data_IF_088849639948
#
_entry.id   IF_088849639948
#
_cell.length_a   1.000
_cell.length_b   1.000
_cell.length_c   1.000
_cell.angle_alpha   90.00
_cell.angle_beta   90.00
_cell.angle_gamma   90.00
#
_symmetry.space_group_name_H-M   'P 1'
#
loop_
_entity.id
_entity.type
_entity.pdbx_description
1 polymer ?
#
# COMPACT_ATOMS: atom_id res chain seq x y z
N UNK A 1 -43.26 -3.19 -27.54
CA UNK A 1 -42.23 -3.33 -26.51
C UNK A 1 -41.11 -2.21 -26.41
N UNK A 2 -41.64 -1.46 -25.21
CA UNK A 2 -40.73 -0.20 -25.37
C UNK A 2 -39.76 -0.44 -23.96
N UNK A 3 -38.45 -0.81 -24.37
CA UNK A 3 -37.30 -1.31 -22.97
C UNK A 3 -37.43 0.79 -22.84
N UNK A 4 -37.72 0.65 -21.83
CA UNK A 4 -37.27 1.55 -19.92
C UNK A 4 -35.98 1.20 -19.82
N UNK A 5 -35.31 2.12 -20.28
CA UNK A 5 -33.80 2.84 -20.05
C UNK A 5 -34.15 3.32 -18.29
N UNK A 6 -33.90 2.58 -17.93
CA UNK A 6 -33.39 2.73 -16.20
C UNK A 6 -32.21 3.77 -15.98
N UNK A 7 -32.05 4.94 -15.69
CA UNK A 7 -30.66 5.76 -15.86
C UNK A 7 -30.29 5.11 -14.65
N UNK A 8 -28.91 4.50 -14.69
CA UNK A 8 -27.58 4.64 -13.72
C UNK A 8 -27.20 5.33 -13.07
N UNK A 9 -28.46 5.28 -11.95
CA UNK A 9 -27.67 6.34 -10.77
C UNK A 9 -26.07 6.52 -10.21
N UNK A 10 -25.35 7.45 -10.78
CA UNK A 10 -24.02 7.30 -10.19
C UNK A 10 -23.69 7.87 -8.81
N UNK A 11 -23.47 6.94 -8.05
CA UNK A 11 -23.60 6.53 -6.64
C UNK A 11 -21.93 7.62 -6.80
N UNK A 12 -22.57 9.09 -5.77
CA UNK A 12 -21.65 10.29 -5.48
C UNK A 12 -20.68 9.00 -4.14
N UNK A 13 -19.29 9.29 -5.07
CA UNK A 13 -17.91 9.33 -4.01
C UNK A 13 -18.46 9.70 -2.33
N UNK A 14 -17.99 9.04 -1.64
CA UNK A 14 -17.70 8.85 -0.36
C UNK A 14 -17.20 10.44 0.43
N UNK A 15 -17.36 11.28 0.67
CA UNK A 15 -16.97 12.90 1.17
C UNK A 15 -15.51 12.25 1.63
N UNK A 16 -14.11 12.81 1.30
CA UNK A 16 -13.38 11.88 2.11
C UNK A 16 -12.87 11.55 3.19
N UNK A 17 -13.72 12.96 4.21
CA UNK A 17 -13.51 12.81 5.30
C UNK A 17 -14.30 11.32 6.15
N UNK A 18 -15.32 10.81 5.35
CA UNK A 18 -15.82 9.66 5.73
C UNK A 18 -15.21 8.57 5.82
N UNK A 19 -13.99 8.12 4.50
CA UNK A 19 -13.38 7.35 4.33
C UNK A 19 -12.62 7.18 5.74
N UNK A 20 -11.64 8.32 5.93
CA UNK A 20 -10.88 8.62 7.70
C UNK A 20 -10.97 8.33 8.58
N UNK A 21 -13.23 9.01 8.49
CA UNK A 21 -13.51 8.42 10.20
C UNK A 21 -13.75 6.59 9.92
N UNK A 22 -14.08 6.07 9.09
CA UNK A 22 -14.03 4.87 9.19
C UNK A 22 -12.97 4.25 9.69
N UNK A 23 -11.80 4.23 9.01
CA UNK A 23 -10.74 3.89 9.17
C UNK A 23 -9.87 4.42 10.52
N UNK A 24 -10.57 5.20 10.96
CA UNK A 24 -10.33 5.24 12.59
C UNK A 24 -10.79 4.62 13.40
N UNK A 25 -12.19 4.22 12.95
CA UNK A 25 -13.21 3.69 13.76
C UNK A 25 -12.64 2.31 13.76
N UNK A 26 -12.21 1.55 12.82
CA UNK A 26 -12.04 0.29 12.24
C UNK A 26 -10.47 -0.01 13.79
N UNK A 27 -10.03 0.98 13.54
CA UNK A 27 -7.96 1.05 14.24
C UNK A 27 -8.86 0.65 15.43
N UNK A 28 -9.60 1.72 16.33
CA UNK A 28 -9.60 1.67 17.69
C UNK A 28 -10.65 0.59 17.74
N UNK A 29 -11.57 0.00 16.95
CA UNK A 29 -11.99 -1.56 17.52
C UNK A 29 -11.16 -2.60 17.30
N UNK A 30 -10.11 -2.79 16.51
CA UNK A 30 -8.69 -3.25 16.13
C UNK A 30 -8.34 -3.67 17.34
N UNK A 31 -8.25 -2.39 17.93
CA UNK A 31 -7.18 -2.07 19.73
C UNK A 31 -7.66 -2.50 20.58
N UNK A 32 -8.83 -2.64 20.33
CA UNK A 32 -10.11 -3.11 21.49
C UNK A 32 -10.31 -2.11 22.36
N UNK A 33 -10.30 -0.29 22.27
CA UNK A 33 -10.21 0.67 22.52
C UNK A 33 -11.95 1.30 22.33
N UNK A 34 -12.23 1.82 23.57
CA UNK A 34 -13.70 2.14 23.72
C UNK A 34 -13.68 3.62 23.27
N UNK A 35 -14.56 4.02 22.81
CA UNK A 35 -14.72 5.38 22.45
C UNK A 35 -14.04 6.24 23.64
N UNK A 36 -15.07 5.84 25.31
CA UNK A 36 -14.47 6.94 25.93
C UNK A 36 -13.28 6.80 26.40
N UNK A 37 -12.09 5.59 26.28
CA UNK A 37 -10.54 5.09 26.70
C UNK A 37 -9.95 6.10 25.33
N UNK A 38 -10.48 6.18 24.07
CA UNK A 38 -9.95 6.73 23.01
C UNK A 38 -10.39 8.53 22.97
N UNK A 39 -11.28 8.67 24.22
CA UNK A 39 -11.20 9.94 24.13
C UNK A 39 -10.71 10.36 25.25
N UNK A 40 -10.03 9.93 26.74
CA UNK A 40 -9.34 10.23 27.48
C UNK A 40 -7.93 10.06 26.98
N UNK A 41 -7.46 9.28 26.02
CA UNK A 41 -6.42 9.19 25.85
C UNK A 41 -5.65 10.37 25.00
N UNK A 42 -6.36 11.20 24.05
CA UNK A 42 -6.78 12.69 23.13
C UNK A 42 -7.03 13.51 23.93
N UNK A 43 -7.71 13.73 24.91
CA UNK A 43 -7.99 15.00 25.59
C UNK A 43 -9.70 15.28 24.83
N UNK A 44 -9.94 14.37 23.86
CA UNK A 44 -11.21 15.20 23.82
C UNK A 44 -12.43 14.81 24.37
N UNK A 45 -13.48 15.16 23.51
CA UNK A 45 -14.70 14.40 24.49
C UNK A 45 -14.97 12.90 23.46
N UNK A 46 -15.96 12.83 23.98
CA UNK A 46 -16.71 11.59 23.18
C UNK A 46 -17.31 11.78 21.82
N UNK A 47 -18.29 13.03 22.13
CA UNK A 47 -18.93 13.57 20.97
C UNK A 47 -18.17 14.11 19.97
N UNK A 48 -16.81 14.24 20.24
CA UNK A 48 -15.44 14.98 19.23
C UNK A 48 -15.10 13.40 18.58
N UNK A 49 -14.88 12.45 19.07
CA UNK A 49 -14.34 11.03 18.73
C UNK A 49 -15.49 10.66 17.96
N UNK A 50 -16.91 10.59 17.86
CA UNK A 50 -18.11 10.22 17.34
C UNK A 50 -18.62 11.17 15.85
N UNK A 51 -17.90 12.49 16.16
CA UNK A 51 -17.72 13.22 14.83
C UNK A 51 -16.96 12.25 13.76
N UNK A 52 -15.57 12.52 14.67
CA UNK A 52 -14.20 11.90 13.34
C UNK A 52 -14.61 10.61 13.19
N UNK A 53 -14.96 9.81 13.97
CA UNK A 53 -15.42 8.51 12.97
C UNK A 53 -16.50 8.62 12.22
N UNK A 54 -17.40 9.51 11.98
CA UNK A 54 -18.05 9.69 11.14
C UNK A 54 -17.63 10.25 9.77
N UNK A 55 -16.74 11.08 10.07
CA UNK A 55 -15.98 11.91 9.04
C UNK A 55 -16.56 12.96 8.93
N UNK A 56 -17.05 13.62 9.87
CA UNK A 56 -17.91 15.29 10.13
C UNK A 56 -16.81 16.00 9.30
N UNK A 57 -16.90 16.93 8.37
CA UNK A 57 -15.87 18.02 7.74
C UNK A 57 -16.02 19.57 8.24
N UNK A 58 -16.73 18.97 9.63
CA UNK A 58 -16.89 20.19 10.79
C UNK A 58 -15.94 20.68 11.66
N UNK A 59 -14.88 19.09 12.06
CA UNK A 59 -14.35 19.19 12.79
C UNK A 59 -12.83 19.40 12.22
N UNK A 60 -11.71 20.14 13.18
CA UNK A 60 -10.79 20.52 13.22
C UNK A 60 -9.46 19.53 12.77
N UNK A 61 -9.25 19.56 11.63
CA UNK A 61 -7.90 18.65 11.00
C UNK A 61 -7.13 18.19 12.27
N UNK A 62 -6.47 19.43 13.16
CA UNK A 62 -5.80 18.82 14.30
C UNK A 62 -6.44 18.04 15.13
N UNK A 63 -7.59 17.65 15.39
CA UNK A 63 -8.30 16.59 15.76
C UNK A 63 -8.49 15.35 15.43
N UNK A 64 -8.50 15.58 14.21
CA UNK A 64 -7.94 13.93 13.31
C UNK A 64 -6.89 13.69 13.64
N UNK A 65 -6.42 14.61 13.30
CA UNK A 65 -4.24 14.16 13.75
C UNK A 65 -4.00 13.44 15.00
N UNK A 66 -4.48 14.49 16.16
CA UNK A 66 -4.57 13.94 17.13
C UNK A 66 -4.85 12.13 17.42
N UNK A 67 -6.14 11.87 17.15
CA UNK A 67 -6.77 10.61 17.53
C UNK A 67 -6.22 9.52 16.68
N UNK A 68 -5.49 10.02 15.27
CA UNK A 68 -4.68 8.86 14.53
C UNK A 68 -3.16 8.82 14.97
N UNK A 69 -2.75 9.50 15.97
CA UNK A 69 -1.52 9.58 16.05
C UNK A 69 -1.69 8.42 17.37
N UNK A 70 -2.49 8.79 18.57
CA UNK A 70 -3.05 7.61 19.43
C UNK A 70 -3.11 6.47 19.24
N UNK A 71 -3.78 5.99 17.63
CA UNK A 71 -4.01 4.70 17.45
C UNK A 71 -3.01 4.00 16.31
N UNK A 72 -1.75 5.74 16.42
CA UNK A 72 -0.78 4.63 15.23
C UNK A 72 -1.16 4.70 13.76
N UNK A 73 -1.71 5.62 13.96
CA UNK A 73 -2.45 5.88 11.58
C UNK A 73 -1.84 7.25 11.41
N UNK A 74 -0.94 7.54 12.13
CA UNK A 74 -0.38 8.99 11.54
C UNK A 74 0.31 8.53 9.96
N UNK A 75 0.27 7.52 9.29
CA UNK A 75 0.24 6.87 7.70
C UNK A 75 -0.64 7.23 6.94
N UNK A 76 -1.89 7.51 7.64
CA UNK A 76 -3.16 7.75 7.23
C UNK A 76 -3.25 8.57 5.97
N UNK A 77 -2.94 9.81 6.87
CA UNK A 77 -2.92 11.09 6.14
C UNK A 77 -2.11 11.30 5.11
N UNK A 78 -1.14 10.40 5.16
CA UNK A 78 0.12 10.84 3.83
C UNK A 78 -0.95 9.42 2.45
N UNK A 79 -1.67 9.10 2.83
CA UNK A 79 -2.47 8.14 1.71
C UNK A 79 -3.35 8.96 1.31
N UNK A 80 -3.93 9.76 2.33
CA UNK A 80 -5.62 10.09 1.80
C UNK A 80 -5.36 12.41 1.78
N UNK A 81 -3.89 12.44 2.12
CA UNK A 81 -3.81 13.95 1.95
C UNK A 81 -3.32 14.12 0.60
N UNK A 82 -3.55 13.53 -0.52
CA UNK A 82 -3.18 13.86 -1.82
C UNK A 82 -4.74 14.97 -2.50
N UNK A 83 -5.13 16.00 -2.27
CA UNK A 83 -6.02 16.69 -3.27
C UNK A 83 -6.08 16.13 -5.04
N UNK A 84 -7.49 15.54 -4.91
CA UNK A 84 -7.90 15.17 -6.54
C UNK A 84 -7.36 15.94 -7.85
N UNK A 85 -6.76 17.30 -7.12
CA UNK A 85 -6.29 18.64 -8.38
C UNK A 85 -4.90 19.28 -8.81
N UNK A 86 -3.99 18.47 -8.23
CA UNK A 86 -2.45 18.97 -8.58
C UNK A 86 -1.72 17.31 -8.59
N UNK A 87 -1.20 17.07 -10.18
CA UNK A 87 -0.12 15.99 -10.77
C UNK A 87 1.22 16.84 -10.35
N UNK A 88 1.46 17.09 -9.23
CA UNK A 88 2.87 17.45 -8.49
C UNK A 88 3.59 16.08 -8.68
N UNK A 89 4.15 15.46 -9.65
CA UNK A 89 5.39 14.73 -9.54
C UNK A 89 6.12 14.67 -7.87
N UNK A 90 5.71 13.79 -6.82
CA UNK A 90 6.16 13.25 -6.14
C UNK A 90 6.24 11.66 -6.08
N UNK A 91 7.34 11.23 -5.56
CA UNK A 91 7.03 9.28 -5.47
C UNK A 91 6.14 9.07 -4.06
N UNK A 92 5.27 8.15 -3.82
CA UNK A 92 4.49 8.47 -2.82
C UNK A 92 5.44 7.29 -1.86
N UNK A 93 5.81 8.44 -0.81
CA UNK A 93 6.19 8.11 0.26
C UNK A 93 5.78 6.38 0.99
N UNK A 94 4.77 5.82 0.53
CA UNK A 94 4.22 4.42 0.60
C UNK A 94 3.72 3.98 -0.06
N UNK A 95 4.07 2.74 -0.66
CA UNK A 95 3.12 2.08 -1.13
C UNK A 95 3.03 0.69 -0.85
N UNK A 96 2.14 -0.14 -1.75
CA UNK A 96 1.67 -1.81 -1.09
C UNK A 96 2.85 -2.03 -2.13
N UNK A 97 3.97 -3.13 -1.15
CA UNK A 97 5.30 -3.65 -2.11
C UNK A 97 5.14 -4.84 -1.59
N UNK A 98 6.93 -6.00 -2.43
CA UNK A 98 7.10 -7.19 -2.21
C UNK A 98 5.79 -8.47 -2.39
N UNK A 99 5.28 -8.87 -1.17
CA UNK A 99 4.31 -10.19 -1.41
C UNK A 99 2.84 -9.64 -1.55
N UNK A 100 2.37 -8.51 -0.98
CA UNK A 100 1.25 -8.01 -1.07
C UNK A 100 0.97 -6.93 -2.98
N UNK A 101 1.66 -6.68 -3.16
CA UNK A 101 2.03 -6.17 -4.40
C UNK A 101 2.28 -7.40 -5.82
N UNK A 102 2.76 -8.37 -5.45
CA UNK A 102 3.01 -9.82 -5.67
C UNK A 102 1.40 -10.40 -6.20
N UNK A 103 0.35 -9.60 -5.05
CA UNK A 103 -1.27 -10.58 -5.08
C UNK A 103 -1.81 -9.70 -6.17
N UNK A 104 -1.39 -8.66 -6.04
CA UNK A 104 -2.30 -7.50 -6.89
C UNK A 104 -2.01 -8.33 -8.52
N UNK A 105 -3.43 -8.16 -8.96
CA UNK A 105 -3.68 -8.00 -10.61
C UNK A 105 -3.70 -6.64 -11.31
N UNK A 106 -2.36 -6.42 -11.89
CA UNK A 106 -1.44 -5.70 -12.28
C UNK A 106 -2.45 -4.67 -13.70
N UNK A 107 -2.28 -3.19 -13.37
CA UNK A 107 -3.30 -2.54 -14.66
C UNK A 107 -3.12 -2.92 -16.42
N UNK A 108 -1.60 -3.62 -16.04
CA UNK A 108 -2.00 -4.24 -17.51
C UNK A 108 -2.48 -5.45 -17.85
N UNK A 109 -3.55 -5.87 -17.13
CA UNK A 109 -4.12 -7.01 -17.11
C UNK A 109 -3.87 -8.53 -17.07
N UNK A 110 -2.19 -8.71 -16.37
CA UNK A 110 -1.62 -9.76 -16.09
C UNK A 110 -2.33 -10.48 -14.94
N UNK A 111 -2.67 -11.80 -14.89
CA UNK A 111 -2.68 -12.23 -13.88
C UNK A 111 -1.66 -11.75 -12.59
N UNK A 112 -2.10 -11.64 -11.42
CA UNK A 112 -1.29 -11.48 -9.87
C UNK A 112 0.20 -13.04 -10.39
N UNK A 113 1.09 -12.45 -9.69
CA UNK A 113 2.08 -13.29 -9.56
C UNK A 113 1.77 -14.17 -8.69
N UNK A 114 1.36 -13.94 -7.23
CA UNK A 114 1.04 -14.89 -6.14
C UNK A 114 -0.65 -14.77 -6.17
N UNK A 115 -1.25 -16.06 -5.49
CA UNK A 115 -2.99 -16.21 -5.46
C UNK A 115 -3.40 -16.52 -4.19
N UNK A 116 -2.31 -15.41 -3.14
CA UNK A 116 -2.51 -15.44 -1.77
C UNK A 116 -3.86 -14.36 -1.50
N UNK A 117 -4.54 -14.67 -2.11
CA UNK A 117 -6.23 -13.29 -2.37
C UNK A 117 -5.97 -13.06 -0.80
N UNK A 118 -6.10 -13.96 0.31
CA UNK A 118 -6.88 -13.53 1.69
C UNK A 118 -5.48 -12.84 2.52
N UNK A 119 -4.91 -12.58 1.63
CA UNK A 119 -3.51 -11.34 2.04
C UNK A 119 -3.89 -10.17 1.70
N UNK A 120 -4.86 -9.58 0.17
CA UNK A 120 -5.55 -8.54 -0.18
C UNK A 120 -6.14 -8.18 0.84
N UNK A 121 -7.25 -8.88 1.55
CA UNK A 121 -8.66 -8.61 2.05
C UNK A 121 -8.31 -8.26 3.49
N UNK A 122 -6.63 -8.40 3.84
CA UNK A 122 -6.61 -7.69 5.15
C UNK A 122 -5.48 -6.85 5.12
N UNK A 123 -5.59 -5.54 5.49
CA UNK A 123 -4.75 -4.91 5.80
C UNK A 123 -3.53 -4.64 6.48
N UNK A 124 -3.84 -5.84 7.75
CA UNK A 124 -3.03 -5.71 8.45
C UNK A 124 -1.74 -6.79 7.86
N UNK A 125 -2.01 -7.70 7.28
CA UNK A 125 -0.88 -8.21 6.63
C UNK A 125 -0.14 -7.97 5.55
N UNK A 126 -0.81 -6.60 5.47
CA UNK A 126 -0.11 -6.15 4.10
C UNK A 126 1.29 -5.68 4.18
N UNK A 127 1.85 -5.77 3.41
CA UNK A 127 3.67 -5.54 3.27
C UNK A 127 3.56 -3.82 2.07
N UNK A 128 3.88 -2.72 3.11
CA UNK A 128 4.71 -1.29 2.29
C UNK A 128 5.94 -1.17 2.66
N UNK A 129 6.01 -0.60 1.36
CA UNK A 129 7.44 -0.04 1.38
C UNK A 129 7.47 1.06 2.09
N UNK A 130 8.89 1.54 3.19
CA UNK A 130 8.31 2.96 3.71
C UNK A 130 8.19 2.53 5.33
N UNK A 131 7.36 1.20 5.45
CA UNK A 131 7.18 0.96 6.92
C UNK A 131 7.33 -0.54 7.36
N UNK A 132 7.43 -1.63 6.64
CA UNK A 132 7.52 -3.40 6.33
C UNK A 132 8.65 -3.44 5.39
N UNK A 133 8.53 -2.92 3.95
CA UNK A 133 10.14 -2.89 3.44
C UNK A 133 10.67 -1.80 3.49
N UNK A 134 12.16 -1.74 2.52
CA UNK A 134 13.14 -0.79 1.92
C UNK A 134 11.75 0.28 0.96
N UNK A 135 12.16 1.46 1.28
CA UNK A 135 11.36 2.37 0.29
C UNK A 135 12.90 2.79 -0.78
N UNK A 136 12.18 1.91 -2.24
CA UNK A 136 13.27 2.30 -3.19
C UNK A 136 12.62 3.53 -4.38
N UNK A 137 12.32 3.99 -3.77
CA UNK A 137 11.26 5.30 -4.30
C UNK A 137 12.90 6.00 -4.66
N UNK A 138 14.19 6.35 -3.70
CA UNK A 138 15.37 7.14 -3.88
C UNK A 138 16.14 6.32 -5.36
N UNK A 139 15.84 5.26 -5.91
CA UNK A 139 16.74 4.58 -6.46
C UNK A 139 15.83 4.50 -7.92
N UNK A 140 14.17 3.90 -8.03
CA UNK A 140 13.70 3.97 -9.23
C UNK A 140 12.58 5.12 -9.37
N UNK A 141 12.52 5.91 -8.70
CA UNK A 141 11.52 7.04 -8.67
C UNK A 141 9.91 6.58 -8.35
N UNK A 142 9.52 7.22 -9.01
CA UNK A 142 7.82 6.06 -9.75
C UNK A 142 8.00 5.46 -10.76
N UNK A 143 8.98 4.46 -11.39
CA UNK A 143 8.87 3.68 -11.85
C UNK A 143 8.13 2.11 -11.85
N UNK A 144 7.68 2.35 -12.20
CA UNK A 144 6.79 0.47 -11.82
C UNK A 144 5.58 0.85 -10.63
N UNK A 145 5.30 1.89 -10.09
CA UNK A 145 4.33 2.14 -9.33
C UNK A 145 3.15 2.75 -10.29
N UNK A 146 1.87 2.25 -9.59
CA UNK A 146 0.23 2.64 -9.94
C UNK A 146 -0.33 2.79 -9.31
N UNK A 147 -1.52 3.28 -9.33
CA UNK A 147 -2.94 4.01 -8.56
C UNK A 147 -3.50 2.19 -8.64
N UNK A 148 -3.28 1.65 -7.40
CA UNK A 148 -4.08 0.47 -7.21
C UNK A 148 -5.88 0.84 -6.68
N UNK A 149 -6.26 2.35 -6.16
CA UNK A 149 -7.22 1.88 -5.69
C UNK A 149 -8.31 1.25 -5.90
N UNK A 150 -8.66 1.23 -7.36
CA UNK A 150 -9.80 0.53 -7.45
C UNK A 150 -9.65 -1.39 -7.90
N UNK A 151 -8.68 -1.53 -7.83
CA UNK A 151 -8.27 -2.70 -7.59
C UNK A 151 -8.38 -3.14 -6.24
N UNK A 152 -8.03 -2.15 -5.16
CA UNK A 152 -7.99 -2.69 -3.64
C UNK A 152 -9.80 -2.91 -3.13
N UNK A 153 -10.74 -1.89 -3.88
CA UNK A 153 -11.71 -1.41 -3.74
C UNK A 153 -12.47 -2.95 -3.70
N UNK A 154 -12.34 -3.81 -5.01
CA UNK A 154 -13.00 -4.73 -4.96
C UNK A 154 -12.65 -5.54 -4.18
N UNK A 155 -11.50 -5.84 -3.21
CA UNK A 155 -11.20 -6.68 -1.91
C UNK A 155 -11.75 -5.90 -0.34
N UNK A 156 -12.74 -5.27 -0.61
CA UNK A 156 -13.49 -4.94 0.59
C UNK A 156 -12.98 -3.65 0.64
N UNK A 157 -11.81 -3.12 0.88
CA UNK A 157 -10.77 -1.42 1.10
C UNK A 157 -11.16 -0.79 0.03
N UNK A 158 -11.83 0.46 1.32
CA UNK A 158 -11.88 1.60 0.76
C UNK A 158 -11.16 2.45 1.02
N UNK A 159 -10.14 3.63 0.04
CA UNK A 159 -9.50 4.54 0.41
C UNK A 159 -9.07 5.45 -0.76
N UNK A 160 -9.25 6.81 -0.51
CA UNK A 160 -8.76 7.82 -1.15
C UNK A 160 -8.05 7.75 -2.64
N UNK A 161 -6.78 7.27 -1.98
CA UNK A 161 -5.66 7.02 -3.04
C UNK A 161 -5.06 5.32 -1.83
N UNK A 162 -4.54 4.20 -3.10
CA UNK A 162 -3.62 3.75 -2.77
C UNK A 162 -2.26 3.40 -4.11
N UNK A 163 -1.13 3.42 -3.67
CA UNK A 163 -0.08 3.24 -4.41
C UNK A 163 0.10 2.18 -4.38
N UNK A 164 0.44 1.19 -5.42
CA UNK A 164 1.27 -0.41 -5.50
C UNK A 164 1.98 -0.25 -6.14
N UNK A 165 3.33 -1.15 -6.45
CA UNK A 165 4.28 -1.93 -7.11
C UNK A 165 3.39 -2.50 -8.23
N UNK A 166 3.95 -2.67 -9.03
CA UNK A 166 3.53 -3.87 -10.19
C UNK A 166 4.68 -4.65 -9.94
N UNK A 167 4.25 -6.03 -10.38
CA UNK A 167 5.31 -7.06 -9.93
C UNK A 167 6.65 -7.14 -9.92
N UNK A 168 7.20 -6.59 -10.83
CA UNK A 168 8.60 -6.34 -11.44
C UNK A 168 9.21 -5.09 -10.16
N UNK A 169 8.22 -4.32 -9.70
CA UNK A 169 8.94 -3.15 -8.81
C UNK A 169 8.97 -4.17 -7.72
N UNK A 170 7.88 -4.55 -7.05
CA UNK A 170 7.56 -5.34 -5.84
C UNK A 170 8.93 -6.39 -5.56
N UNK A 171 9.09 -7.46 -6.75
CA UNK A 171 10.45 -8.40 -6.63
C UNK A 171 11.91 -7.33 -6.69
N UNK A 172 11.64 -6.39 -6.88
CA UNK A 172 12.88 -5.70 -7.10
C UNK A 172 12.67 -5.11 -5.51
N UNK A 173 11.83 -4.27 -4.99
CA UNK A 173 11.96 -3.93 -3.60
C UNK A 173 12.38 -5.14 -2.36
N UNK A 174 11.79 -6.08 -2.70
CA UNK A 174 11.74 -7.14 -1.87
C UNK A 174 13.10 -7.93 -2.04
N UNK A 175 14.13 -7.72 -2.69
CA UNK A 175 15.24 -7.73 -2.89
C UNK A 175 16.43 -7.23 -2.45
N UNK A 176 16.09 -5.82 -2.89
CA UNK A 176 16.96 -4.51 -2.10
C UNK A 176 16.30 -4.52 -0.84
N UNK A 177 15.56 -4.78 -0.09
CA UNK A 177 15.06 -5.26 1.36
C UNK A 177 16.06 -6.03 1.94
N UNK A 178 15.86 -7.58 0.92
CA UNK A 178 16.59 -8.64 1.67
C UNK A 178 17.74 -8.59 1.56
N UNK A 179 18.45 -8.24 0.75
CA UNK A 179 19.78 -8.18 0.17
C UNK A 179 20.88 -7.23 0.83
N UNK A 180 20.52 -6.26 0.16
CA UNK A 180 21.39 -5.06 0.64
C UNK A 180 20.86 -5.03 2.01
N UNK A 181 19.35 -4.66 2.93
CA UNK A 181 19.09 -3.66 3.76
C UNK A 181 19.16 -4.93 4.88
N UNK A 182 18.71 -6.11 5.24
CA UNK A 182 18.63 -6.88 5.95
C UNK A 182 19.50 -8.13 5.57
N UNK A 183 20.77 -8.08 4.36
CA UNK A 183 21.41 -8.98 4.16
C UNK A 183 21.13 -10.46 5.27
N UNK A 184 19.70 -11.03 4.00
CA UNK A 184 18.92 -12.18 4.48
C UNK A 184 19.09 -12.72 3.57
N UNK A 185 18.27 -13.83 3.29
CA UNK A 185 18.19 -14.22 1.99
C UNK A 185 16.39 -13.90 1.27
N UNK A 186 15.94 -13.83 0.11
CA UNK A 186 14.82 -13.52 -0.36
C UNK A 186 13.66 -14.78 0.31
N UNK A 187 12.78 -14.15 1.08
CA UNK A 187 11.81 -15.17 2.30
C UNK A 187 10.48 -15.50 1.08
N UNK A 188 10.27 -16.63 1.04
CA UNK A 188 8.91 -17.38 0.48
C UNK A 188 8.27 -17.37 -0.95
N UNK A 189 9.50 -16.94 -1.40
CA UNK A 189 9.32 -16.60 -3.25
C UNK A 189 10.71 -16.91 -4.30
N UNK A 190 10.11 -17.86 -4.69
CA UNK A 190 11.36 -18.45 -5.71
C UNK A 190 11.31 -17.74 -6.87
N UNK A 191 12.31 -17.95 -7.95
CA UNK A 191 11.74 -17.65 -9.47
C UNK A 191 11.09 -18.45 -10.29
N UNK A 192 11.05 -19.01 -10.07
CA UNK A 192 10.24 -20.28 -10.56
C UNK A 192 8.63 -19.90 -10.37
N UNK A 193 8.54 -19.46 -9.35
CA UNK A 193 7.09 -19.24 -8.89
C UNK A 193 6.63 -18.44 -9.93
N UNK A 194 7.15 -17.36 -10.22
CA UNK A 194 7.05 -16.16 -10.70
C UNK A 194 7.36 -15.75 -11.99
N UNK A 195 8.06 -16.41 -12.69
CA UNK A 195 8.84 -15.99 -14.04
C UNK A 195 7.63 -16.20 -14.93
N UNK A 196 6.77 -17.03 -15.06
CA UNK A 196 5.45 -16.76 -16.13
C UNK A 196 4.60 -15.62 -16.01
N UNK A 197 4.66 -15.08 -14.86
CA UNK A 197 4.29 -13.83 -14.72
C UNK A 197 5.10 -12.39 -15.08
N UNK A 198 6.20 -12.44 -13.78
CA UNK A 198 7.27 -11.20 -14.19
C UNK A 198 8.23 -11.39 -15.50
N UNK A 199 8.12 -9.89 -15.53
CA UNK A 199 9.26 -9.62 -16.11
C UNK A 199 10.69 -9.67 -15.49
N UNK A 200 11.43 -10.54 -15.36
CA UNK A 200 12.75 -10.49 -14.73
C UNK A 200 13.98 -10.14 -15.77
N UNK A 201 14.06 -9.45 -16.47
CA UNK A 201 15.29 -8.92 -17.34
C UNK A 201 14.68 -7.57 -17.11
N UNK A 202 13.57 -7.19 -16.71
CA UNK A 202 13.20 -5.67 -16.83
C UNK A 202 13.77 -5.47 -15.18
N UNK A 203 13.29 -6.17 -14.15
CA UNK A 203 14.00 -6.16 -12.98
C UNK A 203 15.87 -6.57 -12.43
N UNK A 204 16.18 -7.34 -13.48
CA UNK A 204 17.73 -7.13 -13.89
C UNK A 204 18.31 -5.80 -14.20
N UNK A 205 17.53 -5.10 -15.25
CA UNK A 205 17.80 -3.68 -15.77
C UNK A 205 18.04 -2.98 -14.61
N UNK A 206 17.17 -2.81 -13.09
CA UNK A 206 17.13 -2.02 -12.16
C UNK A 206 17.97 -2.19 -11.78
N UNK A 207 18.29 -3.77 -11.23
CA UNK A 207 19.55 -4.10 -10.20
C UNK A 207 20.55 -3.44 -10.95
N UNK A 208 20.92 -3.11 -12.50
CA UNK A 208 22.04 -3.13 -13.12
C UNK A 208 22.17 -1.44 -12.86
N UNK A 209 21.08 -0.57 -13.39
CA UNK A 209 21.27 0.51 -12.97
C UNK A 209 21.78 0.93 -11.47
N UNK A 210 21.66 0.05 -10.69
CA UNK A 210 21.39 0.50 -9.09
C UNK A 210 22.88 0.03 -8.77
N UNK A 211 23.73 -0.75 -9.45
CA UNK A 211 24.83 -1.47 -8.78
C UNK A 211 25.45 -0.55 -8.34
N UNK A 212 26.00 0.77 -8.84
CA UNK A 212 26.71 1.76 -8.12
C UNK A 212 26.32 2.21 -6.41
N UNK A 213 25.86 1.70 -6.36
CA UNK A 213 24.86 2.01 -5.17
C UNK A 213 24.69 0.81 -3.93
N UNK A 214 24.94 -0.79 -4.44
CA UNK A 214 25.05 -1.49 -3.68
C UNK A 214 25.82 -2.30 -3.22
N UNK A 215 26.02 -2.72 -2.06
CA UNK A 215 26.84 -3.64 -1.55
C UNK A 215 27.40 -4.69 -2.79
N UNK A 216 28.54 -4.95 -2.54
CA UNK A 216 29.09 -6.28 -3.75
C UNK A 216 28.39 -7.53 -2.98
N UNK A 217 28.11 -8.39 -1.30
CA UNK A 217 27.68 -9.35 -1.05
C UNK A 217 25.58 -8.82 -1.51
N UNK A 218 25.10 -7.32 -1.85
CA UNK A 218 24.05 -7.69 -2.06
C UNK A 218 23.92 -8.13 -3.56
N UNK A 219 25.06 -7.70 -4.46
CA UNK A 219 24.68 -7.93 -5.68
C UNK A 219 24.87 -9.60 -5.90
N UNK A 220 25.90 -10.34 -5.41
CA UNK A 220 25.91 -11.36 -5.33
C UNK A 220 24.54 -12.09 -4.56
N UNK A 221 23.97 -11.92 -3.85
CA UNK A 221 22.94 -12.36 -3.17
C UNK A 221 21.62 -12.04 -4.46
N UNK A 222 21.38 -11.37 -4.52
CA UNK A 222 20.43 -10.92 -5.83
C UNK A 222 20.79 -11.58 -7.18
N UNK A 223 21.83 -11.92 -8.10
CA UNK A 223 22.34 -12.61 -9.16
C UNK A 223 21.99 -14.29 -8.24
N UNK A 224 22.32 -14.61 -7.62
CA UNK A 224 22.35 -15.75 -7.23
C UNK A 224 20.66 -16.10 -7.03
N UNK A 225 19.46 -15.26 -6.52
CA UNK A 225 18.61 -15.74 -6.37
C UNK A 225 18.04 -15.02 -7.66
N UNK A 226 18.07 -14.41 -8.80
CA UNK A 226 17.78 -14.11 -10.51
C UNK A 226 18.44 -15.52 -10.60
N UNK A 227 19.32 -16.22 -10.96
CA UNK A 227 19.20 -17.24 -11.46
C UNK A 227 19.01 -18.75 -10.99
N UNK A 228 17.83 -18.60 -10.15
CA UNK A 228 17.20 -19.76 -9.59
C UNK A 228 18.30 -20.19 -8.69
N UNK A 229 19.05 -19.78 -8.32
CA UNK A 229 19.95 -20.56 -7.31
C UNK A 229 18.68 -21.23 -5.86
N UNK A 230 19.27 -22.60 -5.93
CA UNK A 230 18.54 -23.62 -4.66
C UNK A 230 18.92 -22.98 -3.79
N UNK A 231 17.77 -22.27 -2.92
CA UNK A 231 17.87 -22.42 -1.41
C UNK A 231 17.92 -23.48 -0.98
#
# INVERSE_FOLDING_TARGET
MLAIETPMTQRASPEPGAAIGLAIRYARKAAGLSGEKLAEATGLSLRTIVKIEQGDGAVAFGRYKSVACELGLEWMFDVFGRDTSNEALGTPKYYLSGMTALCLPPADGRPPALWYTSSLSNPSSWRIAGKHTAHTGALLGVAGLWNATATIAQYGVVAPCIWAANPERAVFDLLIDSCEIRQRRVPNVQVTDIDDVVNLEQVREWVAQCEPFLADTAREGIEDWLNGGHQ
#
